data_IF_695229326900
#
_entry.id   IF_695229326900
#
_cell.length_a   1.000
_cell.length_b   1.000
_cell.length_c   1.000
_cell.angle_alpha   90.00
_cell.angle_beta   90.00
_cell.angle_gamma   90.00
#
_symmetry.space_group_name_H-M   'P 1'
#
loop_
_entity.id
_entity.type
_entity.pdbx_description
1 polymer ?
#
# COMPACT_ATOMS: atom_id res chain seq x y z
N UNK A 1 19.86 33.23 -43.66
CA UNK A 1 21.88 33.41 -43.47
C UNK A 1 21.96 34.67 -42.82
N UNK A 2 22.64 34.45 -41.43
CA UNK A 2 23.65 33.47 -40.95
C UNK A 2 23.46 33.96 -39.35
N UNK A 3 23.64 33.23 -38.19
CA UNK A 3 24.29 33.66 -36.96
C UNK A 3 25.38 34.09 -36.25
N UNK A 4 25.51 34.29 -35.30
CA UNK A 4 26.26 34.54 -34.33
C UNK A 4 25.87 35.03 -33.09
N UNK A 5 25.57 34.27 -31.93
CA UNK A 5 26.63 33.55 -31.12
C UNK A 5 26.47 34.34 -29.65
N UNK A 6 25.98 33.77 -28.21
CA UNK A 6 26.69 34.65 -27.50
C UNK A 6 25.59 33.26 -26.41
N UNK A 7 26.34 32.51 -25.87
CA UNK A 7 26.33 32.06 -24.58
C UNK A 7 25.29 31.66 -23.11
N UNK A 8 24.96 30.36 -23.53
CA UNK A 8 24.68 29.99 -22.07
C UNK A 8 24.85 28.12 -22.49
N UNK A 9 25.96 27.79 -21.82
CA UNK A 9 26.55 26.42 -21.51
C UNK A 9 25.65 25.96 -20.50
N UNK A 10 25.41 24.81 -20.62
CA UNK A 10 24.96 23.62 -19.32
C UNK A 10 23.95 23.99 -18.69
N UNK A 11 22.84 22.76 -19.81
CA UNK A 11 21.98 22.02 -19.15
C UNK A 11 21.97 20.57 -18.85
N UNK A 12 22.86 20.40 -18.64
CA UNK A 12 23.34 18.92 -18.12
C UNK A 12 22.42 17.93 -17.23
N UNK A 13 21.55 18.08 -18.03
CA UNK A 13 20.51 16.98 -17.64
C UNK A 13 20.89 15.54 -16.88
N UNK A 14 21.43 15.94 -15.63
CA UNK A 14 21.76 15.05 -14.40
C UNK A 14 21.39 13.58 -14.93
N UNK A 15 22.00 12.71 -15.46
CA UNK A 15 21.54 11.47 -15.21
C UNK A 15 21.75 10.74 -13.70
N UNK A 16 20.40 10.81 -13.39
CA UNK A 16 20.38 10.08 -12.44
C UNK A 16 21.22 8.66 -12.04
N UNK A 17 21.90 8.62 -11.56
CA UNK A 17 22.79 7.77 -11.03
C UNK A 17 22.42 6.41 -10.44
N UNK A 18 21.81 5.76 -10.64
CA UNK A 18 21.58 4.67 -10.23
C UNK A 18 22.35 4.07 -9.30
N UNK A 19 23.23 4.26 -8.48
CA UNK A 19 24.03 3.95 -7.80
C UNK A 19 24.29 3.87 -6.41
N UNK A 20 23.60 3.30 -5.63
CA UNK A 20 23.51 3.07 -4.22
C UNK A 20 22.47 2.44 -3.86
N UNK A 21 22.17 0.95 -3.49
CA UNK A 21 21.48 0.56 -2.30
C UNK A 21 22.04 0.91 -0.96
N UNK A 22 21.06 1.89 -0.09
CA UNK A 22 21.09 2.18 1.06
C UNK A 22 21.31 0.36 1.54
N UNK A 23 22.47 1.01 2.68
CA UNK A 23 22.63 -0.13 3.63
C UNK A 23 21.50 -0.66 4.54
N UNK A 24 21.42 -1.38 5.31
CA UNK A 24 20.48 -1.77 6.15
C UNK A 24 20.13 -1.07 7.54
N UNK A 25 21.08 -0.40 7.91
CA UNK A 25 21.10 0.16 8.90
C UNK A 25 20.69 2.01 9.06
N UNK A 26 19.19 1.84 10.16
CA UNK A 26 18.73 3.51 9.90
C UNK A 26 18.94 3.99 11.01
N UNK A 27 19.03 4.89 11.33
CA UNK A 27 18.75 5.93 12.77
C UNK A 27 17.59 7.24 12.12
N UNK A 28 16.83 6.55 13.04
CA UNK A 28 15.42 7.14 13.43
C UNK A 28 15.47 8.67 14.19
N UNK A 29 15.06 9.59 13.39
CA UNK A 29 14.99 10.98 13.96
C UNK A 29 13.99 11.68 13.80
N UNK A 30 13.04 11.99 15.21
CA UNK A 30 11.33 12.55 14.87
C UNK A 30 12.22 14.11 15.64
N UNK A 31 11.51 15.09 14.33
CA UNK A 31 12.07 16.05 14.31
C UNK A 31 10.63 17.11 15.21
N UNK A 32 9.85 16.07 15.73
CA UNK A 32 8.44 17.28 16.56
C UNK A 32 8.05 16.35 17.08
N UNK A 33 6.36 16.02 17.22
CA UNK A 33 5.44 15.89 18.24
C UNK A 33 4.52 14.82 16.72
N UNK A 34 5.01 13.75 17.24
CA UNK A 34 4.27 12.84 15.87
C UNK A 34 3.05 11.61 16.59
N UNK A 35 2.88 11.77 18.56
CA UNK A 35 2.34 11.31 18.69
C UNK A 35 2.47 9.50 18.69
N UNK A 36 3.70 8.91 18.14
CA UNK A 36 3.77 7.68 17.88
C UNK A 36 3.38 7.26 16.58
N UNK A 37 2.85 8.08 15.78
CA UNK A 37 2.42 7.83 14.49
C UNK A 37 3.61 7.30 13.57
N UNK A 38 5.35 7.28 13.30
CA UNK A 38 5.97 7.49 13.32
C UNK A 38 6.43 5.68 13.10
N UNK A 39 5.97 5.09 14.69
CA UNK A 39 6.14 3.65 14.65
C UNK A 39 5.54 2.73 13.64
N UNK A 40 4.57 2.91 13.13
CA UNK A 40 4.68 2.31 11.77
C UNK A 40 4.96 1.68 10.94
N UNK A 41 5.83 3.24 10.48
CA UNK A 41 6.88 2.65 9.34
C UNK A 41 8.07 2.25 9.43
N UNK A 42 8.58 2.73 11.24
CA UNK A 42 9.83 1.85 11.85
C UNK A 42 9.72 0.19 11.74
N UNK A 43 8.16 -0.01 12.55
CA UNK A 43 8.14 -1.55 12.66
C UNK A 43 7.80 -2.35 11.20
N UNK A 44 7.38 -1.56 10.04
CA UNK A 44 7.65 -1.75 8.99
C UNK A 44 9.01 -1.90 7.87
N UNK A 45 9.67 -1.12 8.64
CA UNK A 45 11.61 -1.72 7.98
C UNK A 45 11.74 -2.34 9.02
N UNK A 46 11.64 -2.64 9.88
CA UNK A 46 12.11 -3.70 11.11
C UNK A 46 11.55 -5.13 10.33
N UNK A 47 10.36 -5.21 10.07
CA UNK A 47 9.56 -6.54 9.04
C UNK A 47 10.09 -6.60 8.16
N UNK A 48 10.66 -5.66 7.66
CA UNK A 48 11.93 -5.85 6.13
C UNK A 48 13.14 -6.03 6.08
N UNK A 49 13.93 -6.80 7.52
CA UNK A 49 15.22 -6.67 7.94
C UNK A 49 15.90 -5.51 7.63
N UNK A 50 15.16 -4.73 8.02
CA UNK A 50 15.96 -3.10 8.25
C UNK A 50 16.20 -3.13 9.70
N UNK A 51 17.55 -2.51 9.77
CA UNK A 51 18.42 -2.46 11.20
C UNK A 51 18.32 -0.98 12.24
N UNK A 52 17.34 -1.17 12.65
CA UNK A 52 17.35 0.32 13.72
C UNK A 52 18.39 0.51 14.12
N UNK A 53 19.27 1.55 14.57
CA UNK A 53 20.16 1.41 15.18
C UNK A 53 20.20 2.48 16.69
N UNK A 54 21.19 2.74 17.77
CA UNK A 54 21.13 3.51 18.36
C UNK A 54 21.91 4.96 18.08
N UNK A 55 22.64 5.38 16.95
CA UNK A 55 23.48 6.30 16.73
C UNK A 55 23.57 6.77 15.16
N UNK A 56 23.45 7.91 14.62
CA UNK A 56 23.79 8.21 13.34
C UNK A 56 25.03 7.81 12.79
N UNK A 57 25.73 7.86 13.87
CA UNK A 57 27.44 7.33 13.36
C UNK A 57 27.32 5.61 12.66
N UNK A 58 26.56 5.17 12.91
CA UNK A 58 26.47 3.61 12.81
C UNK A 58 25.32 3.32 11.81
N UNK A 59 24.91 4.51 11.54
CA UNK A 59 23.65 4.35 10.61
C UNK A 59 24.19 4.29 8.78
N UNK A 60 23.66 3.92 7.83
CA UNK A 60 23.74 3.63 6.54
C UNK A 60 23.47 4.70 6.21
N UNK A 61 22.00 4.81 6.95
CA UNK A 61 21.16 6.16 6.07
C UNK A 61 20.24 6.73 7.77
N UNK A 62 19.83 8.21 7.74
CA UNK A 62 18.98 8.80 8.42
C UNK A 62 17.74 8.58 8.05
N UNK A 63 16.62 8.24 8.91
CA UNK A 63 15.28 8.40 8.26
C UNK A 63 14.49 9.77 9.76
N UNK A 64 14.43 10.70 8.67
CA UNK A 64 13.50 12.37 9.34
C UNK A 64 11.85 12.08 9.58
N UNK A 65 11.64 12.17 10.58
CA UNK A 65 10.06 11.57 10.70
C UNK A 65 9.98 13.79 11.17
N UNK A 66 9.44 14.22 9.89
CA UNK A 66 8.91 15.77 11.02
C UNK A 66 7.86 15.78 10.86
N UNK A 67 7.05 15.78 11.45
CA UNK A 67 5.52 16.47 11.74
C UNK A 67 5.46 18.05 11.02
N UNK A 68 4.43 18.14 10.57
CA UNK A 68 4.38 19.39 9.82
C UNK A 68 3.11 20.09 11.06
N UNK A 69 3.59 21.01 11.34
CA UNK A 69 2.74 21.89 12.68
C UNK A 69 2.37 23.67 12.06
N UNK A 70 3.27 23.84 11.39
CA UNK A 70 3.07 25.26 10.98
C UNK A 70 2.90 25.69 9.31
N UNK A 71 4.29 25.24 8.62
CA UNK A 71 4.72 25.58 7.48
C UNK A 71 5.47 24.55 6.67
N UNK A 72 5.72 23.55 5.94
CA UNK A 72 6.05 22.82 5.40
C UNK A 72 7.54 23.03 5.15
N UNK A 73 7.59 24.40 4.51
CA UNK A 73 9.20 24.32 4.35
C UNK A 73 9.71 24.88 5.51
N UNK A 74 9.49 25.83 6.46
CA UNK A 74 9.86 26.40 7.88
C UNK A 74 10.50 24.71 8.35
N UNK A 75 9.14 24.11 8.82
CA UNK A 75 9.45 23.17 9.28
C UNK A 75 10.30 21.83 9.16
N UNK A 76 10.66 21.51 7.42
CA UNK A 76 11.78 20.87 6.83
C UNK A 76 12.57 21.31 7.13
N UNK A 77 12.95 22.40 7.50
CA UNK A 77 14.19 23.53 7.24
C UNK A 77 14.85 22.95 8.97
N UNK A 78 14.05 22.85 9.81
CA UNK A 78 14.45 22.84 11.19
C UNK A 78 14.77 21.83 11.35
N UNK A 79 14.08 21.08 10.46
CA UNK A 79 14.04 19.33 11.18
C UNK A 79 15.55 18.59 10.48
N UNK A 80 16.38 19.91 9.41
CA UNK A 80 17.19 19.27 8.55
C UNK A 80 18.39 20.32 8.83
N UNK A 81 18.07 21.26 10.06
CA UNK A 81 19.61 22.07 10.60
C UNK A 81 20.42 20.99 11.53
N UNK A 82 20.17 20.57 11.61
CA UNK A 82 21.10 19.88 13.01
C UNK A 82 21.22 18.54 12.92
N UNK A 83 21.19 17.86 11.26
CA UNK A 83 21.44 16.74 10.87
C UNK A 83 23.21 16.56 10.28
N UNK A 84 23.48 15.50 11.11
CA UNK A 84 25.08 15.11 10.70
C UNK A 84 25.32 15.33 9.60
N UNK A 85 26.29 15.58 8.72
CA UNK A 85 26.46 15.99 7.47
C UNK A 85 27.34 14.86 6.92
N UNK A 86 26.79 14.46 5.90
CA UNK A 86 27.33 13.10 4.98
C UNK A 86 26.88 11.73 5.28
N UNK A 87 25.46 11.73 5.44
CA UNK A 87 25.02 10.65 5.71
C UNK A 87 23.19 10.91 4.58
N UNK A 88 23.20 9.95 3.95
CA UNK A 88 22.22 9.68 3.15
C UNK A 88 20.91 9.99 4.15
N UNK A 89 19.84 10.73 3.39
CA UNK A 89 18.61 11.13 3.93
C UNK A 89 17.42 10.89 3.65
N UNK A 90 16.48 9.82 4.01
CA UNK A 90 14.77 9.77 3.94
C UNK A 90 14.18 10.70 4.74
N UNK A 91 13.57 11.85 4.24
CA UNK A 91 13.03 12.76 4.51
C UNK A 91 11.22 12.29 4.83
N UNK A 92 10.64 11.92 6.11
CA UNK A 92 9.37 11.83 5.72
C UNK A 92 8.43 13.49 6.18
N UNK A 93 7.89 13.73 5.45
CA UNK A 93 7.18 14.73 6.07
C UNK A 93 5.75 14.48 6.46
N UNK A 94 5.62 14.86 7.89
CA UNK A 94 4.47 13.54 8.43
C UNK A 94 3.14 14.65 8.38
N UNK A 95 2.27 15.29 7.61
CA UNK A 95 1.16 15.97 7.96
C UNK A 95 -0.10 16.00 8.66
N UNK A 96 -0.10 16.42 9.30
CA UNK A 96 -1.80 15.94 10.84
C UNK A 96 -3.19 16.59 10.27
N UNK A 97 -3.47 15.59 9.57
CA UNK A 97 -4.67 15.69 8.50
C UNK A 97 -5.65 14.64 8.88
N UNK A 98 -6.63 14.61 9.21
CA UNK A 98 -7.64 13.86 9.08
C UNK A 98 -8.27 13.38 7.84
N UNK A 99 -8.39 14.26 6.87
CA UNK A 99 -8.79 13.97 5.41
C UNK A 99 -8.10 13.42 4.91
N UNK A 100 -7.88 11.89 4.28
CA UNK A 100 -6.83 11.24 3.46
C UNK A 100 -6.69 11.76 2.07
N UNK A 101 -8.28 12.45 1.56
CA UNK A 101 -7.86 13.39 0.02
C UNK A 101 -7.11 14.56 0.22
N UNK A 102 -6.83 14.88 0.87
CA UNK A 102 -6.70 16.52 1.48
C UNK A 102 -5.59 16.60 0.77
N UNK A 103 -5.49 17.48 -0.39
CA UNK A 103 -4.52 17.92 -1.39
C UNK A 103 -3.69 18.65 -0.18
N UNK A 104 -2.21 18.15 -0.29
CA UNK A 104 -1.23 19.06 0.78
C UNK A 104 0.06 19.11 -0.84
N UNK A 105 0.88 20.66 0.17
CA UNK A 105 1.72 21.04 -0.90
C UNK A 105 3.09 19.49 -0.69
N UNK A 106 3.70 19.72 -1.90
CA UNK A 106 4.33 18.72 -1.97
C UNK A 106 6.12 19.05 -1.31
N UNK A 107 6.62 18.10 -0.18
CA UNK A 107 7.66 18.42 0.61
C UNK A 107 9.09 18.43 -0.28
N UNK A 108 9.14 17.49 -0.95
CA UNK A 108 10.05 17.25 -2.38
C UNK A 108 10.67 18.92 -2.46
N UNK A 109 9.66 20.05 -2.68
CA UNK A 109 10.05 21.28 -3.43
C UNK A 109 10.65 21.90 -2.66
N UNK A 110 10.70 22.08 -1.12
CA UNK A 110 11.08 22.95 -0.19
C UNK A 110 11.96 21.90 0.69
N UNK A 111 12.78 20.49 -0.11
CA UNK A 111 14.44 19.93 -0.03
C UNK A 111 15.57 20.69 -0.61
N UNK A 112 16.12 21.37 -0.25
CA UNK A 112 17.41 22.58 -0.32
C UNK A 112 18.91 21.24 0.40
N UNK A 113 18.78 19.94 1.05
CA UNK A 113 19.98 20.01 1.07
C UNK A 113 20.34 18.62 0.18
N UNK A 114 21.72 18.74 0.31
CA UNK A 114 21.74 17.66 -0.83
C UNK A 114 22.01 15.91 -0.69
N UNK A 115 21.92 15.92 0.67
CA UNK A 115 22.40 14.89 1.87
C UNK A 115 20.63 13.94 1.93
N UNK A 116 19.53 14.56 1.61
CA UNK A 116 18.24 14.23 0.93
C UNK A 116 17.90 13.52 -0.37
N UNK A 117 18.13 12.07 -0.17
CA UNK A 117 17.84 11.56 -1.46
C UNK A 117 16.70 11.04 -1.84
N UNK A 118 15.97 11.11 -0.81
CA UNK A 118 14.48 10.76 -0.86
C UNK A 118 13.19 11.77 -0.02
N UNK A 119 12.50 12.65 -0.48
CA UNK A 119 11.43 13.27 0.29
C UNK A 119 10.26 12.50 0.05
N UNK A 120 9.07 12.24 1.08
CA UNK A 120 8.07 11.67 1.14
C UNK A 120 7.35 12.42 1.87
N UNK A 121 5.98 12.09 1.63
CA UNK A 121 4.60 12.72 2.55
C UNK A 121 3.64 11.80 2.97
N UNK A 122 3.61 12.10 4.44
CA UNK A 122 2.71 10.80 4.94
C UNK A 122 1.21 12.11 6.00
N UNK A 123 0.32 11.19 5.74
CA UNK A 123 -0.97 11.53 6.53
C UNK A 123 -1.03 11.41 7.92
N UNK A 124 -1.45 11.64 8.73
CA UNK A 124 -1.67 10.84 10.15
C UNK A 124 -2.38 11.68 10.85
N UNK A 125 -3.23 11.05 11.59
CA UNK A 125 -4.52 11.84 12.83
C UNK A 125 -4.27 10.73 14.21
N UNK A 126 -4.50 11.59 14.86
CA UNK A 126 -4.84 11.08 16.61
C UNK A 126 -3.24 9.60 16.63
N UNK A 127 -1.97 9.90 16.45
CA UNK A 127 -0.96 8.77 16.70
C UNK A 127 -1.11 8.00 15.52
N UNK A 128 -1.49 7.55 14.41
CA UNK A 128 -1.78 6.58 13.57
C UNK A 128 -1.92 7.48 12.43
N UNK A 129 -0.57 6.87 11.22
CA UNK A 129 -0.95 6.93 9.73
C UNK A 129 -1.87 6.63 9.14
N UNK A 130 -2.10 7.68 8.68
CA UNK A 130 -3.78 7.26 7.63
C UNK A 130 -3.47 6.22 6.63
N UNK A 131 -4.62 5.11 6.40
CA UNK A 131 -4.58 4.41 5.17
C UNK A 131 -4.98 5.26 4.11
N UNK A 132 -4.08 6.11 3.95
CA UNK A 132 -4.03 6.85 2.51
C UNK A 132 -3.34 6.36 1.12
N UNK A 133 -4.23 6.43 0.16
CA UNK A 133 -3.04 6.31 -1.28
C UNK A 133 -1.63 7.25 -1.31
N UNK A 134 -1.37 8.23 -0.61
CA UNK A 134 -0.06 8.72 -0.32
C UNK A 134 0.51 8.39 0.70
N UNK A 135 0.61 7.62 1.68
CA UNK A 135 1.00 7.13 2.41
C UNK A 135 1.66 5.53 1.81
N UNK A 136 0.99 5.06 0.88
CA UNK A 136 0.97 3.84 0.19
C UNK A 136 2.20 4.16 -0.86
N UNK A 137 2.08 5.02 -1.55
CA UNK A 137 2.89 5.91 -2.57
C UNK A 137 4.36 5.74 -2.02
N UNK A 138 4.04 7.13 -0.47
CA UNK A 138 5.41 7.39 -0.44
C UNK A 138 6.46 5.89 0.80
N UNK A 139 5.50 4.52 0.76
CA UNK A 139 5.91 3.28 1.32
C UNK A 139 6.48 3.05 0.50
N UNK A 140 6.34 2.88 -0.93
CA UNK A 140 6.43 2.32 -2.45
C UNK A 140 7.92 2.92 -2.41
N UNK A 141 8.26 4.39 -2.67
CA UNK A 141 9.30 4.92 -2.78
C UNK A 141 10.38 4.87 -1.90
N UNK A 142 9.88 4.66 -0.84
CA UNK A 142 11.02 4.39 0.55
C UNK A 142 11.46 2.81 -0.52
N UNK A 143 10.60 2.13 -0.04
CA UNK A 143 11.17 0.65 -0.12
C UNK A 143 11.82 0.54 -1.44
N UNK A 144 11.85 1.16 -2.43
CA UNK A 144 12.49 1.50 -4.07
C UNK A 144 13.61 1.94 -3.56
N UNK A 145 13.79 3.29 -2.51
CA UNK A 145 15.17 3.53 -2.93
C UNK A 145 16.00 2.73 -1.77
N UNK A 146 15.70 2.01 -0.87
CA UNK A 146 16.30 0.87 0.10
C UNK A 146 16.74 -0.31 -0.77
N UNK A 147 16.45 -0.32 -2.10
CA UNK A 147 16.34 -1.22 -3.33
C UNK A 147 16.05 -2.78 -2.60
N UNK A 148 14.46 -2.72 -2.08
CA UNK A 148 13.94 -3.85 -1.50
C UNK A 148 13.10 -4.45 -2.60
N UNK A 149 13.42 -5.90 -2.68
CA UNK A 149 12.48 -6.54 -4.21
C UNK A 149 11.38 -6.55 -4.37
N UNK A 150 10.93 -6.05 -4.46
CA UNK A 150 9.36 -5.94 -4.72
C UNK A 150 8.22 -6.83 -4.28
N UNK A 151 9.01 -8.57 -4.51
CA UNK A 151 8.43 -9.23 -3.81
C UNK A 151 8.27 -9.29 -2.41
N UNK A 152 9.25 -9.01 -1.57
CA UNK A 152 9.27 -8.72 0.22
C UNK A 152 7.95 -7.60 0.33
N UNK A 153 8.14 -6.68 -0.84
CA UNK A 153 7.09 -5.36 0.14
C UNK A 153 5.47 -6.10 -0.81
N UNK A 154 5.56 -6.65 -1.65
CA UNK A 154 4.09 -7.36 -1.82
C UNK A 154 3.81 -8.50 -1.11
N UNK A 155 4.61 -9.37 0.07
CA UNK A 155 4.03 -10.17 0.88
C UNK A 155 2.84 -9.44 1.76
N UNK A 156 3.10 -8.71 2.34
CA UNK A 156 1.94 -7.71 3.25
C UNK A 156 0.97 -7.39 2.42
N UNK A 157 1.09 -7.17 0.98
CA UNK A 157 -0.18 -6.63 0.36
C UNK A 157 -0.50 -7.87 -0.55
N UNK A 158 -0.11 -9.11 -0.35
CA UNK A 158 -0.45 -10.54 -1.12
C UNK A 158 -1.65 -10.56 -1.37
N UNK A 159 -2.54 -9.87 -2.38
CA UNK A 159 -3.46 -9.97 -3.53
C UNK A 159 -4.35 -11.46 -2.76
N UNK A 160 -5.33 -11.08 -2.24
CA UNK A 160 -6.20 -12.07 -1.62
C UNK A 160 -7.16 -12.67 -2.69
N UNK A 161 -6.51 -13.18 -4.19
CA UNK A 161 -6.63 -14.16 -4.86
C UNK A 161 -7.77 -12.52 -5.70
N UNK A 162 -8.64 -13.44 -6.52
CA UNK A 162 -9.49 -12.73 -7.02
C UNK A 162 -11.23 -13.06 -6.65
N UNK A 163 -11.40 -14.80 -6.55
CA UNK A 163 -12.60 -15.27 -5.77
C UNK A 163 -13.05 -14.82 -4.38
N UNK A 164 -14.40 -13.74 -4.60
CA UNK A 164 -14.77 -14.01 -3.05
C UNK A 164 -15.96 -14.61 -3.09
N UNK A 165 -16.36 -14.86 -1.75
CA UNK A 165 -17.66 -15.63 -1.80
C UNK A 165 -18.12 -14.81 -0.83
N UNK A 166 -19.74 -13.96 -1.18
CA UNK A 166 -20.68 -13.29 -0.24
C UNK A 166 -21.48 -13.84 0.99
N UNK A 167 -21.06 -12.98 2.11
CA UNK A 167 -21.83 -13.98 3.27
C UNK A 167 -22.59 -12.53 3.52
N UNK A 168 -24.35 -12.86 3.53
CA UNK A 168 -24.90 -11.67 4.17
C UNK A 168 -25.39 -12.11 5.33
N UNK A 169 -25.09 -11.45 6.73
CA UNK A 169 -25.86 -11.81 7.94
C UNK A 169 -27.33 -10.83 8.15
N UNK A 170 -27.79 -10.58 7.19
CA UNK A 170 -28.94 -9.87 7.44
C UNK A 170 -29.99 -10.08 6.76
N UNK A 171 -30.69 -8.46 6.52
CA UNK A 171 -31.23 -8.19 5.44
C UNK A 171 -31.03 -6.55 5.00
N UNK A 172 -29.98 -6.61 4.04
CA UNK A 172 -29.36 -5.25 3.83
C UNK A 172 -30.42 -4.58 2.62
N UNK A 173 -31.51 -5.23 2.50
CA UNK A 173 -32.79 -4.44 1.51
C UNK A 173 -32.32 -4.39 0.00
N UNK A 174 -31.33 -5.42 -0.06
CA UNK A 174 -30.55 -4.64 -1.62
C UNK A 174 -29.85 -3.71 -1.96
N UNK A 175 -29.34 -3.12 -0.87
CA UNK A 175 -28.45 -1.62 -1.02
C UNK A 175 -27.03 -2.46 -1.38
N UNK A 176 -26.86 -3.87 -0.42
CA UNK A 176 -25.05 -4.19 -0.89
C UNK A 176 -25.22 -4.88 -2.30
N UNK A 177 -26.08 -4.94 -3.22
CA UNK A 177 -26.11 -5.29 -4.54
C UNK A 177 -24.87 -4.08 -5.34
N UNK A 178 -24.97 -2.66 -5.01
CA UNK A 178 -24.00 -1.29 -5.38
C UNK A 178 -22.49 -1.92 -4.99
N UNK A 179 -22.44 -2.73 -3.76
CA UNK A 179 -21.11 -2.73 -3.25
C UNK A 179 -20.33 -4.65 -4.36
N UNK A 180 -21.55 -5.13 -4.29
CA UNK A 180 -20.86 -6.49 -5.43
C UNK A 180 -20.49 -6.23 -6.56
N UNK A 181 -21.41 -5.07 -7.36
CA UNK A 181 -21.13 -4.55 -8.44
C UNK A 181 -20.07 -3.69 -8.67
N UNK A 182 -19.36 -3.06 -7.55
CA UNK A 182 -18.25 -2.43 -7.38
C UNK A 182 -17.03 -3.21 -7.76
N UNK A 183 -17.09 -4.69 -7.07
CA UNK A 183 -16.25 -5.66 -6.77
C UNK A 183 -15.99 -6.48 -8.54
N UNK A 184 -17.30 -6.79 -8.82
CA UNK A 184 -16.72 -6.85 -10.47
C UNK A 184 -16.63 -5.96 -11.27
N UNK A 185 -16.76 -5.15 -11.04
CA UNK A 185 -16.11 -3.41 -11.99
C UNK A 185 -14.56 -3.66 -11.84
N UNK A 186 -14.35 -4.19 -10.54
CA UNK A 186 -12.96 -4.19 -9.96
C UNK A 186 -11.84 -5.51 -10.50
N UNK A 187 -12.81 -6.40 -11.41
CA UNK A 187 -12.34 -7.76 -12.21
C UNK A 187 -12.01 -8.66 -11.04
N UNK A 188 -12.72 -8.42 -9.43
CA UNK A 188 -13.21 -9.85 -8.64
C UNK A 188 -14.30 -10.68 -9.28
N UNK A 189 -14.26 -12.00 -8.96
CA UNK A 189 -15.10 -12.74 -9.54
C UNK A 189 -15.99 -13.49 -7.79
N UNK A 190 -17.31 -13.50 -8.27
CA UNK A 190 -17.62 -13.78 -7.00
C UNK A 190 -17.94 -15.33 -7.65
N UNK A 191 -18.11 -16.00 -6.28
CA UNK A 191 -18.11 -17.38 -6.39
C UNK A 191 -19.36 -17.86 -5.23
N UNK A 192 -20.02 -19.09 -5.99
CA UNK A 192 -21.04 -20.11 -5.35
C UNK A 192 -20.57 -20.72 -3.87
N UNK A 193 -19.08 -20.64 -3.53
CA UNK A 193 -18.81 -21.80 -2.37
C UNK A 193 -17.73 -21.19 -1.84
N UNK A 194 -17.58 -21.29 -0.68
CA UNK A 194 -16.28 -20.88 0.31
C UNK A 194 -15.22 -21.63 0.17
N UNK A 195 -15.44 -22.83 -0.11
CA UNK A 195 -14.31 -23.87 -0.55
C UNK A 195 -13.10 -23.27 -1.46
N UNK A 196 -14.05 -22.56 -2.93
CA UNK A 196 -13.26 -21.88 -4.14
C UNK A 196 -13.03 -20.91 -3.72
N UNK A 197 -13.76 -19.80 -2.51
CA UNK A 197 -13.17 -18.55 -2.98
C UNK A 197 -11.59 -18.13 -2.25
N UNK A 198 -11.05 -17.53 -2.66
CA UNK A 198 -9.94 -16.69 -2.00
C UNK A 198 -10.39 -16.34 -0.65
N UNK A 199 -11.40 -15.42 -0.90
CA UNK A 199 -11.53 -14.36 0.50
C UNK A 199 -13.23 -14.47 0.61
N UNK A 200 -13.65 -13.62 1.70
CA UNK A 200 -15.09 -13.41 2.20
C UNK A 200 -15.08 -11.81 2.20
N UNK A 201 -16.76 -11.46 1.36
CA UNK A 201 -17.19 -10.39 2.07
C UNK A 201 -18.61 -10.91 2.97
N UNK A 202 -18.15 -10.15 3.95
CA UNK A 202 -19.33 -10.50 4.98
C UNK A 202 -19.95 -9.10 5.03
N UNK A 203 -21.14 -9.00 4.88
CA UNK A 203 -22.48 -8.03 4.33
C UNK A 203 -23.17 -7.91 5.79
N UNK A 204 -23.07 -7.27 7.22
CA UNK A 204 -23.42 -6.71 7.85
C UNK A 204 -24.62 -5.70 8.28
N UNK A 205 -25.90 -5.81 7.83
CA UNK A 205 -26.82 -4.87 8.31
C UNK A 205 -26.81 -4.88 9.57
N UNK A 206 -26.46 -3.09 9.97
CA UNK A 206 -27.26 -3.16 11.67
C UNK A 206 -28.78 -3.30 11.15
N UNK A 207 -29.06 -4.19 12.25
CA UNK A 207 -30.24 -4.42 12.91
C UNK A 207 -30.66 -3.67 14.09
N UNK A 208 -30.08 -3.69 14.78
CA UNK A 208 -30.18 -3.71 16.74
C UNK A 208 -28.76 -2.82 17.12
N UNK A 209 -27.56 -3.59 17.23
CA UNK A 209 -26.19 -2.87 17.85
C UNK A 209 -25.30 -3.64 17.06
N UNK A 210 -24.39 -2.45 16.55
CA UNK A 210 -23.14 -2.75 16.03
C UNK A 210 -22.26 -3.64 16.29
N UNK A 211 -21.84 -4.22 17.75
CA UNK A 211 -21.33 -5.01 18.31
C UNK A 211 -21.99 -6.31 18.27
N UNK A 212 -22.96 -6.32 18.51
CA UNK A 212 -23.80 -7.81 18.79
C UNK A 212 -23.98 -8.35 16.93
N UNK A 213 -24.60 -7.47 16.20
CA UNK A 213 -25.01 -7.97 15.04
C UNK A 213 -23.52 -7.99 14.23
N UNK A 214 -22.43 -7.49 14.43
CA UNK A 214 -21.48 -8.45 14.22
C UNK A 214 -20.85 -9.28 14.92
N UNK A 215 -20.70 -9.42 15.89
CA UNK A 215 -20.01 -10.47 16.59
C UNK A 215 -21.07 -11.85 16.08
N UNK A 216 -22.46 -11.70 15.72
CA UNK A 216 -23.19 -12.93 15.01
C UNK A 216 -22.78 -13.08 13.66
N UNK A 217 -22.93 -11.71 13.08
CA UNK A 217 -22.00 -12.15 11.67
C UNK A 217 -21.29 -13.12 11.42
N UNK A 218 -19.81 -12.75 12.54
CA UNK A 218 -18.75 -13.44 12.28
C UNK A 218 -18.61 -14.69 12.99
N UNK A 219 -19.35 -15.06 13.85
CA UNK A 219 -19.73 -16.51 14.39
C UNK A 219 -20.15 -17.49 13.46
N UNK A 220 -20.84 -17.18 12.67
CA UNK A 220 -21.41 -18.14 11.58
C UNK A 220 -20.66 -18.34 10.66
N UNK A 221 -19.12 -17.92 10.59
CA UNK A 221 -18.20 -17.81 9.28
C UNK A 221 -17.36 -19.40 9.64
N UNK A 222 -17.88 -20.29 9.17
CA UNK A 222 -16.92 -21.61 9.41
C UNK A 222 -15.25 -21.82 8.94
N UNK A 223 -15.09 -20.66 8.21
CA UNK A 223 -13.55 -20.76 7.78
C UNK A 223 -12.59 -19.75 8.00
N UNK A 224 -11.47 -19.94 8.29
CA UNK A 224 -10.23 -19.15 8.63
C UNK A 224 -9.56 -18.43 7.17
N UNK A 225 -10.48 -18.08 6.46
CA UNK A 225 -10.12 -17.35 5.49
C UNK A 225 -9.93 -15.43 6.03
N UNK A 226 -9.80 -15.08 5.23
CA UNK A 226 -9.05 -13.46 4.98
C UNK A 226 -10.72 -12.81 4.90
N UNK A 227 -11.49 -11.77 5.35
CA UNK A 227 -12.38 -11.31 5.74
C UNK A 227 -12.34 -9.74 5.36
N UNK A 228 -13.38 -9.26 4.46
CA UNK A 228 -13.49 -8.09 4.40
C UNK A 228 -15.28 -8.00 4.79
N UNK A 229 -15.16 -7.39 6.24
CA UNK A 229 -16.27 -6.95 6.62
C UNK A 229 -17.13 -5.65 6.22
N UNK A 230 -18.20 -5.76 5.86
CA UNK A 230 -18.96 -4.31 5.44
C UNK A 230 -19.92 -4.41 6.38
N UNK A 231 -20.30 -3.23 7.05
CA UNK A 231 -20.97 -2.91 8.28
C UNK A 231 -21.86 -1.74 7.38
N UNK A 232 -23.02 -2.35 7.66
CA UNK A 232 -24.23 -1.24 6.79
C UNK A 232 -25.35 -0.53 8.08
N UNK A 233 -24.84 0.78 7.97
CA UNK A 233 -25.87 1.63 9.21
C UNK A 233 -26.68 2.27 8.24
N UNK A 234 -28.43 1.67 8.92
CA UNK A 234 -29.81 2.41 8.28
C UNK A 234 -29.65 3.68 8.59
N UNK A 235 -29.63 4.54 7.74
CA UNK A 235 -29.60 6.11 8.45
C UNK A 235 -30.17 7.14 6.37
N UNK A 236 -30.97 7.84 6.72
CA UNK A 236 -31.35 8.74 5.57
C UNK A 236 -30.44 10.14 5.85
N UNK A 237 -30.05 10.77 6.99
CA UNK A 237 -28.69 11.42 7.18
C UNK A 237 -27.12 10.74 6.67
N UNK A 238 -26.84 11.69 5.41
CA UNK A 238 -25.56 10.90 4.79
C UNK A 238 -24.26 11.64 5.54
N UNK A 239 -24.47 12.57 6.50
CA UNK A 239 -23.19 13.23 7.24
C UNK A 239 -23.71 12.74 9.01
N UNK A 240 -24.21 11.78 8.88
CA UNK A 240 -24.45 10.77 10.55
C UNK A 240 -23.40 10.12 10.73
N UNK A 241 -22.66 10.65 11.99
CA UNK A 241 -21.53 10.61 12.70
C UNK A 241 -21.92 9.38 13.23
N UNK A 242 -21.18 8.34 13.02
CA UNK A 242 -20.66 6.40 13.03
C UNK A 242 -19.58 6.97 13.35
N UNK A 243 -19.48 6.10 15.12
CA UNK A 243 -18.13 5.53 14.81
C UNK A 243 -17.48 4.33 14.42
N UNK A 244 -16.80 4.02 14.25
CA UNK A 244 -15.99 3.13 13.30
C UNK A 244 -16.18 1.88 14.07
N UNK A 245 -16.74 0.97 13.15
CA UNK A 245 -17.01 -0.36 13.68
C UNK A 245 -15.82 -1.40 14.12
N UNK A 246 -14.75 -1.09 13.10
CA UNK A 246 -13.48 -1.65 13.65
C UNK A 246 -13.41 -2.26 14.95
N UNK A 247 -13.31 -1.06 15.63
CA UNK A 247 -13.20 -1.20 17.23
C UNK A 247 -14.02 -2.50 17.95
N UNK A 248 -15.11 -3.17 17.35
CA UNK A 248 -15.88 -4.44 17.56
C UNK A 248 -15.37 -5.18 17.06
N UNK A 249 -14.27 -5.01 16.14
CA UNK A 249 -13.71 -6.52 15.69
C UNK A 249 -12.86 -6.67 16.11
N UNK A 250 -13.38 -8.57 16.83
CA UNK A 250 -12.03 -9.22 17.82
C UNK A 250 -11.57 -9.90 16.62
N UNK A 251 -11.91 -10.67 15.28
CA UNK A 251 -11.99 -11.68 14.24
C UNK A 251 -10.82 -11.67 14.02
N UNK A 252 -9.33 -12.44 13.56
CA UNK A 252 -8.53 -12.08 13.47
C UNK A 252 -8.38 -12.18 11.92
N UNK A 253 -9.39 -13.00 11.34
CA UNK A 253 -9.40 -13.27 9.69
C UNK A 253 -10.08 -12.12 9.23
N UNK A 254 -10.56 -11.31 9.79
CA UNK A 254 -11.00 -9.79 9.77
C UNK A 254 -9.70 -8.88 9.09
N UNK A 255 -9.42 -8.90 7.87
CA UNK A 255 -8.60 -8.13 7.36
C UNK A 255 -8.52 -6.48 6.67
N UNK A 256 -9.98 -6.06 6.79
CA UNK A 256 -10.55 -4.59 6.41
C UNK A 256 -12.04 -5.10 6.70
N UNK A 257 -12.15 -3.99 7.51
CA UNK A 257 -13.51 -3.05 8.34
C UNK A 257 -14.15 -1.93 7.45
N UNK A 258 -15.01 -1.63 6.42
CA UNK A 258 -15.86 -0.66 6.28
C UNK A 258 -17.28 -0.75 6.98
N UNK A 259 -17.42 0.59 6.69
CA UNK A 259 -18.84 1.18 7.32
C UNK A 259 -19.65 2.27 5.93
N UNK A 260 -20.52 1.79 5.21
CA UNK A 260 -21.16 2.03 4.85
C UNK A 260 -22.91 2.18 5.17
N UNK A 261 -22.95 3.87 4.67
CA UNK A 261 -24.78 4.03 5.04
C UNK A 261 -25.71 3.94 3.66
N UNK A 262 -26.99 3.07 4.17
CA UNK A 262 -27.73 3.10 3.55
C UNK A 262 -29.12 3.71 3.53
N UNK A 263 -29.87 3.64 2.93
CA UNK A 263 -31.80 3.67 2.78
C UNK A 263 -32.18 3.36 1.87
N UNK A 264 -33.77 3.00 2.24
CA UNK A 264 -34.61 2.90 1.31
C UNK A 264 -34.18 1.74 0.07
N UNK A 265 -33.40 0.60 0.82
CA UNK A 265 -33.00 -0.47 -0.18
C UNK A 265 -30.97 0.34 -1.25
N UNK A 266 -30.83 1.57 -1.15
CA UNK A 266 -29.83 2.00 -1.63
C UNK A 266 -28.70 2.43 -0.75
N UNK A 267 -27.39 2.40 -1.39
CA UNK A 267 -26.26 3.55 -0.43
C UNK A 267 -26.60 4.66 -0.93
N UNK A 268 -26.10 5.48 0.56
CA UNK A 268 -25.96 6.66 0.35
C UNK A 268 -24.89 7.42 -0.67
N UNK A 269 -25.26 8.57 -1.38
CA UNK A 269 -24.18 9.05 -1.87
C UNK A 269 -23.07 9.89 -1.08
N UNK A 270 -22.20 9.50 -0.08
CA UNK A 270 -21.60 10.28 0.86
C UNK A 270 -19.81 9.87 1.05
N UNK A 271 -19.22 11.18 1.60
CA UNK A 271 -17.52 10.75 2.09
C UNK A 271 -17.42 9.13 2.50
N UNK A 272 -18.16 9.15 3.60
CA UNK A 272 -17.89 7.75 3.85
C UNK A 272 -18.15 6.59 3.03
N UNK A 273 -18.87 6.68 2.10
CA UNK A 273 -19.01 5.21 1.41
C UNK A 273 -18.34 5.18 0.39
N UNK A 274 -17.82 6.42 -0.02
CA UNK A 274 -16.50 6.59 -0.94
C UNK A 274 -14.99 6.17 -0.52
N UNK A 275 -15.34 6.60 0.81
CA UNK A 275 -14.06 6.21 1.67
C UNK A 275 -13.78 5.01 1.85
N UNK A 276 -14.53 3.98 1.99
CA UNK A 276 -14.71 2.53 2.47
C UNK A 276 -14.90 1.98 1.05
N UNK A 277 -15.12 2.47 0.03
CA UNK A 277 -14.98 1.69 -1.73
C UNK A 277 -13.43 2.43 -1.99
N UNK A 278 -12.86 3.28 -1.47
CA UNK A 278 -11.46 3.36 -2.05
C UNK A 278 -10.32 2.92 -1.02
N UNK A 279 -10.92 2.24 0.39
CA UNK A 279 -10.16 1.18 1.23
C UNK A 279 -10.92 -0.35 0.24
N UNK A 280 -11.50 -0.29 0.05
CA UNK A 280 -11.88 -1.71 -0.69
C UNK A 280 -10.78 -2.31 -2.02
N UNK A 281 -11.24 -0.74 -2.79
CA UNK A 281 -9.90 -0.90 -3.82
C UNK A 281 -8.76 -1.06 -3.47
N UNK A 282 -7.84 -0.16 -2.62
CA UNK A 282 -6.26 -0.26 -2.01
C UNK A 282 -6.22 -1.79 -1.59
N UNK A 283 -7.23 -2.20 -0.88
CA UNK A 283 -6.96 -3.27 -0.13
C UNK A 283 -6.95 -4.81 -1.39
N UNK A 284 -7.25 -4.20 -2.35
CA UNK A 284 -7.73 -5.41 -3.46
C UNK A 284 -6.62 -5.11 -4.63
N UNK A 285 -5.72 -4.00 -4.57
CA UNK A 285 -4.44 -4.28 -4.71
C UNK A 285 -4.82 -3.71 -6.10
N UNK A 286 -6.03 -3.10 -6.46
CA UNK A 286 -6.00 -2.94 -7.71
C UNK A 286 -5.52 -1.16 -8.14
N UNK A 287 -4.53 -0.55 -8.28
CA UNK A 287 -3.71 0.50 -8.94
C UNK A 287 -3.64 0.59 -9.97
N UNK A 288 -3.58 1.99 -10.50
CA UNK A 288 -3.73 2.22 -12.36
C UNK A 288 -3.47 1.33 -13.53
N UNK A 289 -3.88 1.00 -14.53
CA UNK A 289 -3.73 0.14 -15.74
C UNK A 289 -1.83 0.28 -16.51
N UNK A 290 -1.04 1.39 -15.87
CA UNK A 290 0.11 1.44 -15.99
C UNK A 290 0.94 0.26 -15.36
N UNK A 291 0.45 -0.11 -13.90
CA UNK A 291 1.01 -1.13 -13.11
C UNK A 291 1.03 -2.43 -13.46
N UNK A 292 -0.32 -2.31 -13.88
CA UNK A 292 -0.39 -4.20 -14.65
C UNK A 292 0.34 -4.26 -15.85
N UNK A 293 0.24 -3.28 -16.90
CA UNK A 293 0.82 -3.08 -17.70
C UNK A 293 2.54 -3.69 -17.29
N UNK A 294 3.35 -2.63 -16.66
CA UNK A 294 4.70 -3.70 -16.06
C UNK A 294 4.32 -4.57 -15.57
N UNK A 295 3.65 -5.16 -14.77
CA UNK A 295 3.68 -6.53 -14.21
C UNK A 295 3.51 -7.79 -15.14
N UNK A 296 2.40 -7.46 -16.33
CA UNK A 296 2.54 -8.33 -17.35
C UNK A 296 3.25 -8.45 -18.17
N UNK A 297 4.35 -7.59 -18.67
CA UNK A 297 5.63 -7.52 -19.20
C UNK A 297 6.13 -8.26 -18.81
N UNK A 298 6.45 -8.26 -17.35
CA UNK A 298 8.13 -8.63 -16.47
C UNK A 298 7.06 -10.45 -16.19
N UNK A 299 6.02 -10.87 -16.21
CA UNK A 299 5.92 -12.05 -16.40
C UNK A 299 5.75 -12.50 -17.56
N UNK A 300 5.25 -12.45 -18.48
CA UNK A 300 6.12 -12.61 -19.82
C UNK A 300 7.33 -12.89 -20.25
N UNK A 301 8.03 -11.83 -19.47
CA UNK A 301 9.71 -12.18 -19.90
C UNK A 301 9.99 -13.60 -18.82
N UNK A 302 10.00 -13.32 -17.60
CA UNK A 302 10.13 -14.36 -16.74
C UNK A 302 9.90 -16.08 -17.39
N UNK A 303 8.26 -16.05 -17.68
CA UNK A 303 7.72 -17.02 -18.40
C UNK A 303 8.93 -17.37 -19.44
N UNK A 304 9.18 -16.69 -20.29
CA UNK A 304 9.82 -16.97 -21.51
C UNK A 304 11.40 -17.33 -21.08
N UNK A 305 11.75 -16.97 -19.98
CA UNK A 305 13.72 -17.59 -20.18
C UNK A 305 12.73 -18.72 -19.20
N UNK A 306 11.54 -19.34 -18.72
CA UNK A 306 11.44 -20.97 -17.99
C UNK A 306 11.69 -21.80 -19.40
N UNK A 307 10.84 -21.28 -20.54
CA UNK A 307 10.37 -21.99 -21.55
C UNK A 307 11.74 -22.33 -22.13
N UNK A 308 12.47 -21.28 -22.32
CA UNK A 308 14.29 -21.62 -23.04
C UNK A 308 14.92 -22.35 -22.16
N UNK A 309 14.60 -22.12 -21.32
CA UNK A 309 15.98 -23.15 -19.97
C UNK A 309 15.24 -24.72 -20.41
N UNK A 310 13.86 -24.67 -20.41
CA UNK A 310 13.13 -26.27 -20.54
C UNK A 310 13.91 -26.69 -22.03
N UNK A 311 13.90 -26.21 -22.76
CA UNK A 311 14.09 -26.60 -24.72
C UNK A 311 15.84 -26.79 -24.42
N UNK A 312 16.28 -25.69 -23.64
CA UNK A 312 18.08 -26.43 -23.78
C UNK A 312 18.25 -27.71 -22.73
N UNK A 313 17.14 -27.86 -21.90
CA UNK A 313 17.88 -29.16 -21.21
C UNK A 313 17.01 -30.48 -22.32
N UNK A 314 16.13 -30.05 -22.74
CA UNK A 314 15.29 -31.07 -23.81
C UNK A 314 16.38 -31.52 -25.08
N UNK A 315 17.09 -30.41 -25.49
CA UNK A 315 18.41 -30.31 -26.53
C UNK A 315 19.25 -31.36 -25.92
N UNK A 316 19.61 -30.81 -24.64
CA UNK A 316 20.81 -31.73 -23.47
C UNK A 316 20.45 -33.41 -23.40
N UNK A 317 19.74 -33.47 -23.56
CA UNK A 317 19.01 -34.57 -23.25
C UNK A 317 19.23 -35.83 -24.40
N UNK A 318 18.66 -35.30 -25.43
CA UNK A 318 18.68 -35.60 -26.99
C UNK A 318 20.31 -35.98 -27.44
N UNK A 319 21.12 -34.92 -27.23
CA UNK A 319 22.35 -34.73 -27.98
C UNK A 319 22.67 -36.11 -27.12
N UNK A 320 22.76 -35.90 -25.61
CA UNK A 320 23.10 -37.11 -25.13
C UNK A 320 22.98 -38.69 -25.16
N UNK A 321 21.47 -38.74 -25.71
CA UNK A 321 21.16 -39.82 -25.86
C UNK A 321 21.37 -40.39 -27.31
N UNK A 322 21.71 -39.44 -28.43
CA UNK A 322 22.48 -40.09 -29.20
C UNK A 322 23.77 -40.26 -29.09
N UNK A 323 24.75 -39.55 -28.52
CA UNK A 323 25.99 -39.61 -28.27
C UNK A 323 26.36 -40.93 -27.68
N UNK A 324 25.38 -41.75 -26.88
CA UNK A 324 25.59 -42.70 -26.20
C UNK A 324 24.94 -44.17 -26.52
N UNK A 325 24.22 -43.94 -27.82
CA UNK A 325 23.99 -45.09 -29.03
C UNK A 325 24.71 -45.02 -30.41
N UNK A 326 25.57 -43.91 -30.47
CA UNK A 326 26.82 -44.29 -31.42
C UNK A 326 28.08 -44.39 -30.53
N UNK A 327 28.39 -45.04 -29.20
CA UNK A 327 29.45 -45.64 -28.57
C UNK A 327 29.71 -47.05 -28.10
N UNK A 328 28.06 -47.42 -28.99
CA UNK A 328 27.52 -48.74 -28.84
C UNK A 328 27.50 -49.41 -29.83
N UNK A 329 28.26 -48.74 -30.79
CA UNK A 329 28.27 -49.91 -32.00
C UNK A 329 29.80 -49.73 -32.66
#
# INVERSE_FOLDING_TARGET
MTARQGDYQSMALHNFRFSSVLGRKFFPIVAGKTNGAHQKLINDLRSLDQVEVYSAADADYLMIFCPIASRVETDISQALSDVPANKDIILVAMHHIFNPDHVIPESKKHVHNPNVILAVDCLFHDGKLLLARRNDNSWYDITKVLGMPHSQVTSFLLVLGRKFFVFVAGNPNGAHQEIIDHLHHLGQVEVDSISVSDYLVVLCPIASRVETDINVALSSIPVGKPIILVVMHHTYDPHRNIADSWRYVQNPNVILTVDYLFHDGKLLHCDRNQTSLCEIRTTLGVSSPEVIRFIHLNVKKKWWIVVIAVLVLIAVVIIASVSTHFSKR
#
